data_IF_839344474190
#
_entry.id   IF_839344474190
#
_cell.length_a   1.000
_cell.length_b   1.000
_cell.length_c   1.000
_cell.angle_alpha   90.00
_cell.angle_beta   90.00
_cell.angle_gamma   90.00
#
_symmetry.space_group_name_H-M   'P 1'
#
loop_
_entity.id
_entity.type
_entity.pdbx_description
1 polymer ?
#
# COMPACT_ATOMS: atom_id res chain seq x y z
N UNK A 1 -12.64 5.91 -4.69
CA UNK A 1 -12.36 7.10 -3.87
C UNK A 1 -13.75 7.36 -2.76
N UNK A 2 -15.20 7.28 -3.52
CA UNK A 2 -15.99 7.72 -2.50
C UNK A 2 -16.59 6.96 -1.40
N UNK A 3 -16.64 5.28 -1.64
CA UNK A 3 -16.95 4.40 -0.84
C UNK A 3 -16.56 4.15 0.38
N UNK A 4 -14.83 3.58 0.50
CA UNK A 4 -14.05 4.05 1.66
C UNK A 4 -13.81 5.23 2.74
N UNK A 5 -13.94 6.42 2.14
CA UNK A 5 -14.26 7.11 3.09
C UNK A 5 -15.85 7.27 3.53
N UNK A 6 -16.20 7.12 2.87
CA UNK A 6 -18.16 7.16 3.89
C UNK A 6 -18.27 5.58 4.55
N UNK A 7 -17.31 4.64 4.58
CA UNK A 7 -17.39 3.79 5.45
C UNK A 7 -16.60 4.05 6.65
N UNK A 8 -15.11 4.42 6.49
CA UNK A 8 -14.78 5.23 7.23
C UNK A 8 -15.18 6.46 8.28
N UNK A 9 -15.92 6.92 7.62
CA UNK A 9 -16.21 8.07 8.50
C UNK A 9 -18.00 7.80 8.85
N UNK A 10 -18.34 6.78 8.78
CA UNK A 10 -19.02 6.03 9.69
C UNK A 10 -18.84 5.21 10.55
N UNK A 11 -17.61 4.45 10.67
CA UNK A 11 -16.86 3.61 11.49
C UNK A 11 -15.88 4.17 12.74
N UNK A 12 -15.10 5.50 12.80
CA UNK A 12 -14.60 6.20 12.73
C UNK A 12 -14.93 7.53 13.30
N UNK A 13 -15.84 7.96 12.81
CA UNK A 13 -15.91 10.26 12.94
C UNK A 13 -15.43 10.33 11.97
N UNK A 14 -14.83 9.99 10.92
CA UNK A 14 -12.70 10.92 10.26
C UNK A 14 -13.25 10.55 8.94
N UNK A 15 -12.94 11.35 8.35
CA UNK A 15 -12.23 10.57 6.49
C UNK A 15 -10.79 10.86 6.71
N UNK A 16 -10.05 10.35 6.36
CA UNK A 16 -8.74 10.42 5.95
C UNK A 16 -7.65 10.47 4.27
N UNK A 17 -6.97 11.50 4.62
CA UNK A 17 -6.35 11.20 3.03
C UNK A 17 -6.04 9.99 2.38
N UNK A 18 -5.16 9.12 3.77
CA UNK A 18 -4.46 7.51 3.26
C UNK A 18 -5.90 6.94 3.01
N UNK A 19 -7.31 7.03 3.48
CA UNK A 19 -8.43 6.14 3.24
C UNK A 19 -8.95 6.51 2.21
N UNK A 20 -8.89 8.50 1.40
CA UNK A 20 -9.43 8.32 0.01
C UNK A 20 -8.56 7.86 -0.88
N UNK A 21 -7.13 8.17 -1.10
CA UNK A 21 -6.16 7.80 -1.72
C UNK A 21 -6.57 5.58 -1.59
N UNK A 22 -6.31 4.98 -0.61
CA UNK A 22 -6.19 3.54 -0.52
C UNK A 22 -7.79 3.65 -1.19
N UNK A 23 -8.71 4.24 -1.37
CA UNK A 23 -9.81 3.92 -2.13
C UNK A 23 -10.02 3.83 -3.44
N UNK A 24 -9.02 4.71 -3.88
CA UNK A 24 -8.53 5.21 -5.56
C UNK A 24 -7.86 3.84 -5.82
N UNK A 25 -6.75 3.48 -5.25
CA UNK A 25 -6.05 2.38 -5.29
C UNK A 25 -6.80 1.06 -5.61
N UNK A 26 -7.78 1.09 -4.16
CA UNK A 26 -8.59 -0.10 -4.57
C UNK A 26 -9.18 -0.17 -5.67
N UNK A 27 -10.02 0.89 -6.06
CA UNK A 27 -10.94 0.45 -7.52
C UNK A 27 -10.05 0.55 -8.79
N UNK A 28 -8.59 1.35 -8.72
CA UNK A 28 -8.12 0.43 -9.93
C UNK A 28 -7.74 -0.65 -9.93
N UNK A 29 -6.97 -1.50 -8.66
CA UNK A 29 -6.50 -2.78 -8.50
C UNK A 29 -8.46 -3.34 -9.36
N UNK A 30 -8.94 -3.84 -8.63
CA UNK A 30 -10.51 -4.04 -9.02
C UNK A 30 -10.83 -3.97 -10.47
N UNK A 31 -10.86 -3.00 -11.06
CA UNK A 31 -11.06 -2.45 -12.21
C UNK A 31 -9.97 -3.14 -13.27
N UNK A 32 -8.86 -3.80 -12.92
CA UNK A 32 -7.67 -4.20 -13.82
C UNK A 32 -8.10 -5.68 -14.38
N UNK A 33 -8.83 -6.12 -13.85
CA UNK A 33 -8.98 -7.55 -14.73
C UNK A 33 -10.57 -7.68 -15.27
N UNK A 34 -11.17 -6.27 -14.96
CA UNK A 34 -12.96 -6.29 -15.44
C UNK A 34 -12.82 -5.05 -16.41
N UNK A 35 -11.89 -4.38 -16.78
CA UNK A 35 -12.13 -2.92 -17.39
C UNK A 35 -12.45 -3.17 -19.15
N UNK A 36 -12.39 -4.72 -19.57
CA UNK A 36 -12.93 -5.15 -20.73
C UNK A 36 -13.72 -6.00 -20.64
N UNK A 37 -14.28 -5.91 -19.70
CA UNK A 37 -15.33 -7.27 -19.50
C UNK A 37 -16.79 -6.42 -19.62
N UNK A 38 -16.43 -5.44 -18.36
CA UNK A 38 -18.16 -4.81 -17.89
C UNK A 38 -18.22 -3.99 -18.54
N UNK A 39 -19.64 -3.38 -18.45
CA UNK A 39 -20.28 -2.14 -18.72
C UNK A 39 -20.25 -0.96 -17.78
N UNK A 40 -20.56 -0.04 -17.88
CA UNK A 40 -20.26 1.09 -17.34
C UNK A 40 -21.25 1.58 -15.74
N UNK A 41 -22.07 0.51 -16.02
CA UNK A 41 -23.03 0.56 -14.37
C UNK A 41 -22.36 -0.74 -13.95
N UNK A 42 -21.64 -1.57 -14.68
CA UNK A 42 -20.78 -2.84 -13.46
C UNK A 42 -19.47 -2.32 -12.94
N UNK A 43 -18.88 -1.27 -13.91
CA UNK A 43 -17.81 -0.54 -12.88
C UNK A 43 -18.20 0.49 -11.62
N UNK A 44 -19.43 0.95 -12.07
CA UNK A 44 -19.32 1.64 -10.55
C UNK A 44 -20.00 0.67 -9.46
N UNK A 45 -20.57 -0.29 -9.38
CA UNK A 45 -20.94 -1.06 -8.93
C UNK A 45 -19.29 -1.88 -8.12
N UNK A 46 -18.63 -2.53 -9.43
CA UNK A 46 -17.40 -2.75 -8.49
C UNK A 46 -16.80 -2.05 -7.49
N UNK A 47 -16.80 -0.61 -7.98
CA UNK A 47 -16.18 0.62 -7.16
C UNK A 47 -16.43 0.29 -5.77
N UNK A 48 -17.87 0.26 -5.63
CA UNK A 48 -18.63 1.21 -4.79
C UNK A 48 -18.29 -0.27 -4.06
N UNK A 49 -18.30 -1.73 -4.35
CA UNK A 49 -18.31 -3.18 -3.71
C UNK A 49 -16.73 -3.04 -3.21
N UNK A 50 -15.57 -3.00 -3.74
CA UNK A 50 -14.72 -3.15 -3.57
C UNK A 50 -13.97 -1.79 -2.64
N UNK A 51 -14.54 -0.90 -2.66
CA UNK A 51 -14.11 0.20 -1.91
C UNK A 51 -14.65 0.14 -0.38
N UNK A 52 -15.88 -0.49 -0.08
CA UNK A 52 -16.37 -0.94 1.14
C UNK A 52 -15.69 -2.13 1.48
N UNK A 53 -15.22 -3.19 0.97
CA UNK A 53 -15.11 -4.43 1.37
C UNK A 53 -13.44 -4.44 2.17
N UNK A 54 -12.93 -3.50 1.01
CA UNK A 54 -11.54 -3.19 1.16
C UNK A 54 -11.04 -2.21 2.93
N UNK A 55 -12.24 -1.73 2.99
CA UNK A 55 -12.52 -0.72 4.16
C UNK A 55 -11.95 -1.56 5.31
N UNK A 56 -12.68 -2.94 5.34
CA UNK A 56 -13.05 -3.46 6.32
C UNK A 56 -11.46 -4.62 6.08
N UNK A 57 -11.38 -5.43 5.16
CA UNK A 57 -10.14 -5.91 4.76
C UNK A 57 -9.09 -5.48 4.93
N UNK A 58 -8.65 -3.93 5.39
CA UNK A 58 -7.26 -4.10 6.07
C UNK A 58 -7.42 -3.73 7.71
N UNK A 59 -8.64 -3.77 8.22
CA UNK A 59 -8.24 -4.28 9.45
C UNK A 59 -8.34 -5.35 9.95
N UNK A 60 -8.58 -6.60 9.04
CA UNK A 60 -7.80 -7.70 9.26
C UNK A 60 -6.87 -8.37 10.01
N UNK A 61 -5.81 -7.32 9.52
CA UNK A 61 -4.18 -7.54 10.06
C UNK A 61 -4.32 -7.47 11.71
N UNK A 62 -4.84 -6.36 12.30
CA UNK A 62 -5.44 -6.06 13.71
C UNK A 62 -5.43 -7.14 14.06
N UNK A 63 -6.54 -8.30 13.92
CA UNK A 63 -7.22 -9.41 14.20
C UNK A 63 -6.25 -10.86 14.25
N UNK A 64 -5.59 -10.40 12.90
CA UNK A 64 -4.61 -11.83 13.09
C UNK A 64 -2.97 -11.57 13.19
N UNK A 65 -2.80 -10.32 13.65
CA UNK A 65 -1.34 -10.12 14.46
C UNK A 65 -0.69 -10.20 13.13
N UNK A 66 -0.84 -9.73 12.06
CA UNK A 66 -0.22 -9.74 11.24
C UNK A 66 0.44 -8.25 10.83
N UNK A 67 1.53 -7.99 10.28
CA UNK A 67 2.21 -6.75 10.07
C UNK A 67 2.18 -6.38 8.52
N UNK A 68 0.83 -5.74 7.61
CA UNK A 68 1.14 -5.51 6.66
C UNK A 68 1.21 -4.26 6.52
N UNK A 69 2.47 -3.51 6.71
CA UNK A 69 2.81 -2.59 6.40
C UNK A 69 2.01 -1.65 5.80
N UNK A 70 2.06 -1.76 4.66
CA UNK A 70 0.97 -0.81 3.06
C UNK A 70 0.26 -1.22 2.79
N UNK A 71 -0.70 -1.96 3.83
CA UNK A 71 -2.23 -2.64 3.43
C UNK A 71 -2.13 -3.18 1.69
N UNK A 72 -1.41 -4.47 1.85
CA UNK A 72 -1.00 -4.42 0.93
C UNK A 72 -2.07 -5.99 0.23
N UNK A 73 -1.81 -6.89 0.95
CA UNK A 73 -3.22 -8.14 1.10
C UNK A 73 -4.24 -7.54 1.30
N UNK A 74 -4.74 -6.45 1.86
CA UNK A 74 -6.54 -5.97 1.89
C UNK A 74 -6.71 -4.91 0.84
N UNK A 75 -5.93 -4.18 0.08
CA UNK A 75 -6.04 -3.46 -1.20
C UNK A 75 -5.67 -4.15 -2.13
N UNK A 76 -4.82 -4.84 -2.78
CA UNK A 76 -4.36 -5.42 -3.56
C UNK A 76 -4.93 -7.11 -3.52
N UNK A 77 -4.57 -7.76 -2.45
CA UNK A 77 -5.37 -9.34 -2.50
C UNK A 77 -6.33 -9.16 -2.75
N UNK A 78 -7.81 -8.91 -1.54
CA UNK A 78 -8.98 -8.63 -1.81
C UNK A 78 -9.56 -7.99 -3.21
N UNK A 79 -9.18 -6.51 -3.13
CA UNK A 79 -9.35 -5.99 -4.52
C UNK A 79 -9.26 -6.95 -5.78
N UNK A 80 -7.97 -7.45 -5.99
CA UNK A 80 -8.04 -8.38 -6.98
C UNK A 80 -8.90 -9.76 -6.81
N UNK A 81 -9.42 -9.86 -6.20
CA UNK A 81 -9.87 -11.32 -5.56
C UNK A 81 -11.96 -10.54 -6.19
N UNK A 82 -11.99 -9.87 -5.88
CA UNK A 82 -13.30 -8.88 -6.15
C UNK A 82 -13.30 -8.54 -7.07
N UNK A 83 -12.20 -7.84 -7.83
CA UNK A 83 -12.20 -7.66 -9.09
C UNK A 83 -12.43 -8.98 -10.47
N UNK A 84 -12.17 -9.86 -9.76
CA UNK A 84 -12.09 -11.26 -10.47
C UNK A 84 -13.62 -11.94 -10.56
N UNK A 85 -14.17 -11.56 -9.65
CA UNK A 85 -15.33 -11.80 -8.97
C UNK A 85 -16.34 -11.14 -10.03
N UNK A 86 -16.06 -10.29 -10.14
CA UNK A 86 -17.03 -9.13 -10.57
C UNK A 86 -16.95 -8.94 -12.11
N UNK A 87 -16.09 -9.67 -12.54
CA UNK A 87 -16.07 -10.12 -14.15
C UNK A 87 -17.08 -11.54 -14.42
N UNK A 88 -16.94 -12.40 -13.12
CA UNK A 88 -17.63 -13.27 -13.33
C UNK A 88 -19.46 -13.20 -13.41
N UNK A 89 -19.67 -12.05 -12.87
CA UNK A 89 -20.65 -11.30 -12.29
C UNK A 89 -21.24 -10.89 -13.35
N UNK A 90 -20.74 -9.63 -13.54
CA UNK A 90 -20.78 -8.69 -14.56
C UNK A 90 -20.53 -8.11 -15.90
N UNK A 91 -19.49 -9.71 -16.42
CA UNK A 91 -19.32 -9.44 -18.35
C UNK A 91 -20.41 -9.67 -18.92
N UNK A 92 -20.67 -8.88 -19.72
CA UNK A 92 -21.45 -8.46 -20.79
C UNK A 92 -20.89 -8.63 -22.49
N UNK A 93 -21.85 -9.16 -23.32
CA UNK A 93 -21.39 -9.62 -24.48
C UNK A 93 -21.63 -8.16 -25.49
N UNK A 94 -21.75 -7.42 -25.30
CA UNK A 94 -22.01 -6.09 -25.68
C UNK A 94 -20.53 -5.65 -25.75
N UNK A 95 -19.38 -6.08 -24.28
CA UNK A 95 -18.03 -5.56 -24.52
C UNK A 95 -17.03 -6.25 -24.60
N UNK A 96 -16.87 -7.94 -24.53
CA UNK A 96 -16.21 -8.66 -24.65
C UNK A 96 -16.85 -10.05 -25.66
N UNK A 97 -18.38 -10.17 -25.55
CA UNK A 97 -18.67 -11.26 -26.15
C UNK A 97 -18.93 -12.16 -25.39
N UNK A 98 -18.56 -12.36 -23.90
CA UNK A 98 -18.68 -13.30 -23.08
C UNK A 98 -19.82 -12.91 -22.11
N UNK A 99 -20.51 -13.51 -21.01
CA UNK A 99 -22.20 -13.06 -19.97
C UNK A 99 -21.50 -13.73 -19.18
N UNK A 100 -21.48 -12.42 -17.99
CA UNK A 100 -21.63 -13.26 -16.47
C UNK A 100 -22.77 -14.07 -15.91
N UNK A 101 -22.50 -14.14 -14.75
CA UNK A 101 -23.99 -14.87 -14.30
C UNK A 101 -25.37 -13.96 -14.48
N UNK A 102 -25.08 -12.45 -13.94
CA UNK A 102 -26.25 -11.20 -14.21
C UNK A 102 -27.06 -11.04 -15.80
N UNK A 103 -25.95 -11.98 -16.61
CA UNK A 103 -26.19 -11.57 -17.54
C UNK A 103 -27.18 -12.70 -18.80
N UNK A 104 -26.94 -13.98 -18.04
CA UNK A 104 -27.78 -14.80 -18.27
C UNK A 104 -26.59 -16.42 -18.78
N UNK A 105 -25.15 -15.86 -18.75
CA UNK A 105 -23.62 -16.58 -19.29
C UNK A 105 -23.74 -18.15 -18.11
N UNK A 106 -24.69 -17.97 -17.04
CA UNK A 106 -24.41 -18.96 -16.08
C UNK A 106 -22.95 -19.06 -15.23
N UNK A 107 -22.83 -20.25 -14.65
CA UNK A 107 -21.98 -20.19 -13.40
C UNK A 107 -20.56 -20.28 -14.46
N UNK A 108 -20.83 -20.88 -15.26
CA UNK A 108 -19.19 -20.98 -16.26
C UNK A 108 -17.94 -20.06 -16.42
N UNK A 109 -18.72 -18.98 -16.21
CA UNK A 109 -17.36 -17.57 -16.45
C UNK A 109 -17.15 -17.32 -14.69
N UNK A 110 -18.06 -17.53 -14.32
CA UNK A 110 -17.29 -17.21 -12.84
C UNK A 110 -16.85 -18.51 -12.26
N UNK A 111 -17.33 -19.26 -12.10
CA UNK A 111 -16.35 -20.87 -11.88
C UNK A 111 -14.72 -20.79 -12.34
N UNK A 112 -14.58 -20.67 -13.30
CA UNK A 112 -12.72 -20.43 -14.07
C UNK A 112 -12.62 -18.78 -13.49
N UNK A 113 -13.02 -18.31 -12.99
CA UNK A 113 -12.70 -17.09 -12.21
C UNK A 113 -12.24 -17.21 -10.86
N UNK A 114 -13.09 -17.90 -10.14
CA UNK A 114 -13.04 -18.40 -8.91
C UNK A 114 -11.83 -19.57 -8.94
N UNK A 115 -11.35 -20.42 -9.96
CA UNK A 115 -10.63 -21.12 -9.92
C UNK A 115 -9.32 -20.59 -10.61
N UNK A 116 -9.30 -19.29 -11.15
CA UNK A 116 -7.85 -18.64 -11.55
C UNK A 116 -7.44 -17.56 -10.21
N UNK A 117 -8.24 -17.18 -9.26
CA UNK A 117 -8.34 -16.77 -7.97
C UNK A 117 -7.60 -17.69 -6.76
N UNK A 118 -7.76 -18.95 -6.55
CA UNK A 118 -7.24 -20.00 -5.96
C UNK A 118 -6.18 -20.37 -6.52
N UNK A 119 -6.36 -20.37 -7.42
CA UNK A 119 -4.69 -21.04 -8.08
C UNK A 119 -3.71 -19.50 -7.88
N UNK A 120 -4.18 -18.46 -8.10
CA UNK A 120 -2.98 -17.38 -8.75
C UNK A 120 -2.86 -17.20 -6.37
N UNK A 121 -3.49 -17.23 -5.72
CA UNK A 121 -3.32 -17.38 -4.43
C UNK A 121 -2.37 -18.22 -3.78
N UNK A 122 -2.79 -19.47 -4.18
CA UNK A 122 -2.19 -20.53 -3.57
C UNK A 122 -0.63 -20.43 -4.21
N UNK A 123 -0.55 -20.41 -5.90
CA UNK A 123 0.85 -20.35 -6.28
C UNK A 123 1.62 -18.91 -5.77
N UNK A 124 0.78 -18.03 -5.62
CA UNK A 124 1.61 -16.48 -5.35
C UNK A 124 2.31 -16.92 -3.55
N UNK A 125 1.46 -17.07 -2.75
CA UNK A 125 1.91 -17.69 -1.16
C UNK A 125 2.75 -18.68 -1.05
N UNK A 126 2.56 -19.98 -1.76
CA UNK A 126 3.56 -21.03 -1.53
C UNK A 126 4.96 -20.81 -2.04
N UNK A 127 5.00 -20.30 -3.11
CA UNK A 127 6.35 -20.09 -3.95
C UNK A 127 6.98 -18.42 -2.72
N UNK A 128 6.15 -17.91 -2.90
CA UNK A 128 6.66 -16.32 -2.33
C UNK A 128 7.32 -17.63 -0.13
N UNK A 129 6.32 -17.82 0.09
CA UNK A 129 6.80 -18.50 1.23
C UNK A 129 8.12 -19.21 1.31
N UNK A 130 8.28 -20.24 0.74
CA UNK A 130 9.76 -20.54 -0.25
C UNK A 130 10.75 -19.75 -0.08
N UNK A 131 10.29 -18.89 -0.57
CA UNK A 131 11.29 -17.60 -1.15
C UNK A 131 12.17 -17.17 -0.28
N UNK A 132 11.06 -16.62 0.50
CA UNK A 132 11.12 -15.61 1.66
C UNK A 132 12.08 -16.94 2.54
N UNK A 133 11.74 -18.15 2.91
CA UNK A 133 12.38 -19.08 4.28
C UNK A 133 13.90 -19.04 3.61
N UNK A 134 13.66 -19.25 2.19
CA UNK A 134 15.55 -19.66 1.94
C UNK A 134 16.31 -18.70 1.80
N UNK A 135 15.75 -17.38 1.95
CA UNK A 135 16.43 -16.08 2.13
C UNK A 135 16.86 -15.97 3.57
N UNK A 136 15.46 -16.41 4.46
CA UNK A 136 15.68 -16.06 5.71
C UNK A 136 16.79 -17.06 6.17
N UNK A 137 16.92 -18.14 5.57
CA UNK A 137 17.90 -19.29 6.28
C UNK A 137 19.27 -18.95 5.89
N UNK A 138 19.26 -18.22 4.90
CA UNK A 138 20.95 -18.03 4.08
C UNK A 138 21.54 -16.67 4.40
N UNK A 139 20.71 -15.52 4.17
CA UNK A 139 21.45 -14.16 4.51
C UNK A 139 20.79 -13.47 5.59
N UNK A 140 19.66 -14.07 6.03
CA UNK A 140 18.66 -13.50 7.16
C UNK A 140 17.58 -12.01 5.76
N UNK A 141 16.71 -12.62 6.67
CA UNK A 141 15.51 -11.82 5.97
C UNK A 141 15.04 -10.15 6.47
N UNK A 142 15.55 -9.94 8.00
CA UNK A 142 15.19 -9.00 8.35
C UNK A 142 16.75 -8.24 9.05
N UNK A 143 16.88 -6.91 8.94
CA UNK A 143 18.47 -6.56 9.63
C UNK A 143 18.08 -6.88 10.85
N UNK A 144 19.39 -6.78 11.73
CA UNK A 144 19.29 -7.31 13.44
C UNK A 144 18.94 -5.77 13.98
N UNK A 145 19.44 -4.58 13.34
CA UNK A 145 19.21 -3.46 13.94
C UNK A 145 18.09 -2.26 13.54
N UNK A 146 16.92 -3.21 14.07
CA UNK A 146 15.61 -2.01 13.24
C UNK A 146 15.78 -0.54 13.82
N UNK A 147 16.49 -0.31 14.67
CA UNK A 147 15.76 1.08 14.54
C UNK A 147 17.61 2.17 15.42
N UNK A 148 18.85 0.82 15.16
CA UNK A 148 20.50 1.89 15.72
C UNK A 148 20.67 2.05 14.53
N UNK A 149 20.74 1.71 12.96
CA UNK A 149 20.75 2.37 11.65
C UNK A 149 19.67 2.95 11.15
N UNK A 150 20.11 5.07 11.78
CA UNK A 150 18.92 5.56 11.52
C UNK A 150 19.01 5.44 9.91
N UNK A 151 17.95 5.14 9.38
CA UNK A 151 17.97 5.37 7.56
C UNK A 151 18.57 6.74 7.44
N UNK A 152 20.02 6.41 6.40
CA UNK A 152 21.21 7.47 6.78
C UNK A 152 22.28 7.55 7.10
N UNK A 153 22.52 6.05 7.44
CA UNK A 153 24.01 5.84 7.95
C UNK A 153 24.87 5.99 6.28
N UNK A 154 24.42 5.11 5.31
CA UNK A 154 24.96 4.94 3.63
C UNK A 154 24.50 6.79 3.80
N UNK A 155 25.92 6.94 2.58
CA UNK A 155 26.14 8.38 2.14
C UNK A 155 24.78 9.42 1.52
N UNK A 156 23.91 8.12 1.16
CA UNK A 156 22.35 9.11 0.57
C UNK A 156 21.35 9.05 1.57
N UNK A 157 20.92 10.06 2.38
CA UNK A 157 19.90 10.31 2.92
C UNK A 157 18.88 10.95 2.88
N UNK A 158 17.31 10.55 3.06
CA UNK A 158 16.48 11.41 2.69
C UNK A 158 16.17 12.68 3.62
N UNK A 159 16.49 12.22 5.09
CA UNK A 159 16.32 12.86 5.81
C UNK A 159 17.87 13.34 6.50
N UNK A 160 18.42 14.82 6.99
CA UNK A 160 19.73 15.16 7.73
C UNK A 160 19.45 15.66 8.72
N UNK A 161 19.41 13.64 9.65
CA UNK A 161 19.05 14.34 11.01
C UNK A 161 19.93 14.13 11.69
N UNK A 162 21.02 14.40 11.76
CA UNK A 162 22.56 14.59 12.12
C UNK A 162 22.98 16.12 11.59
N UNK A 163 22.82 16.87 10.49
CA UNK A 163 22.72 18.50 10.67
C UNK A 163 21.57 19.11 11.59
N UNK A 164 20.34 18.30 11.41
CA UNK A 164 19.43 18.90 12.19
C UNK A 164 19.57 18.80 13.61
N UNK A 165 20.57 17.51 14.05
CA UNK A 165 20.30 17.15 15.88
C UNK A 165 21.84 18.59 16.45
N UNK A 166 22.86 18.60 14.78
CA UNK A 166 24.14 19.42 15.86
C UNK A 166 23.57 20.71 15.48
N UNK A 167 22.70 21.17 14.36
CA UNK A 167 21.89 22.93 14.80
C UNK A 167 21.49 22.69 16.18
N UNK A 168 20.73 21.63 16.56
CA UNK A 168 19.75 21.71 17.59
C UNK A 168 20.51 22.19 18.38
N UNK A 169 21.46 20.89 18.74
CA UNK A 169 22.55 21.06 19.89
C UNK A 169 23.17 22.67 19.76
N UNK A 170 23.61 23.64 18.78
CA UNK A 170 24.33 24.39 19.04
C UNK A 170 23.25 25.69 19.51
N UNK A 171 22.05 25.55 18.58
CA UNK A 171 21.03 26.39 19.03
C UNK A 171 20.81 26.46 20.79
N UNK A 172 20.45 24.88 21.04
CA UNK A 172 20.06 24.68 22.83
C UNK A 172 21.66 24.85 23.50
N UNK A 173 22.99 25.45 23.32
CA UNK A 173 23.70 24.97 24.19
C UNK A 173 24.02 27.01 24.67
N UNK A 174 24.23 26.83 25.92
CA UNK A 174 24.88 27.77 26.57
C UNK A 174 26.27 28.23 26.37
N UNK A 175 26.59 27.32 25.29
CA UNK A 175 27.95 27.72 25.01
C UNK A 175 28.24 28.71 24.22
N UNK A 176 27.25 29.26 23.44
CA UNK A 176 27.58 30.30 22.20
C UNK A 176 27.14 31.61 22.51
N UNK A 177 28.80 32.23 22.91
CA UNK A 177 28.07 33.90 23.43
C UNK A 177 28.03 35.09 23.02
N UNK A 178 27.41 34.33 21.74
CA UNK A 178 27.60 35.73 20.61
C UNK A 178 26.96 35.44 18.94
N UNK A 179 25.87 35.61 18.69
CA UNK A 179 25.13 35.74 16.98
C UNK A 179 26.26 35.28 15.94
N UNK A 180 27.19 35.95 16.15
CA UNK A 180 28.43 36.07 14.93
C UNK A 180 29.22 34.29 14.95
N UNK A 181 29.27 34.18 15.96
CA UNK A 181 29.65 32.72 16.58
C UNK A 181 28.83 31.66 16.15
N UNK A 182 27.80 31.90 16.48
CA UNK A 182 26.28 30.68 15.60
C UNK A 182 26.53 30.48 14.37
N UNK A 183 26.30 32.00 14.02
CA UNK A 183 26.68 31.99 11.89
C UNK A 183 27.39 31.52 11.61
N UNK A 184 28.72 31.23 12.25
CA UNK A 184 30.26 31.18 11.46
C UNK A 184 30.10 29.41 11.94
N UNK A 185 29.59 29.07 12.93
CA UNK A 185 29.53 26.90 13.45
C UNK A 185 28.38 26.89 12.04
N UNK A 186 27.38 27.52 12.09
CA UNK A 186 26.04 27.38 11.07
C UNK A 186 26.88 27.14 9.27
N UNK A 187 27.58 28.09 9.18
CA UNK A 187 28.01 28.33 7.94
C UNK A 187 29.28 27.41 7.30
N UNK A 188 30.04 26.83 8.81
CA UNK A 188 31.04 25.72 9.07
C UNK A 188 29.82 24.24 8.66
N UNK A 189 29.11 24.37 9.24
CA UNK A 189 28.51 22.32 9.01
C UNK A 189 27.52 22.44 7.83
N UNK A 190 27.06 23.48 7.35
CA UNK A 190 26.78 23.61 5.91
C UNK A 190 27.89 23.77 4.73
N UNK A 191 29.19 24.04 4.86
CA UNK A 191 29.86 23.95 3.63
C UNK A 191 30.29 22.06 3.77
N UNK A 192 30.49 21.72 5.20
CA UNK A 192 30.83 20.30 5.17
C UNK A 192 30.11 19.87 5.00
N UNK A 193 28.88 19.40 4.78
CA UNK A 193 27.70 18.88 4.21
C UNK A 193 28.24 19.04 2.40
N UNK A 194 28.43 20.11 2.00
CA UNK A 194 28.70 20.37 0.57
C UNK A 194 30.02 19.36 -0.29
N UNK A 195 30.90 19.33 0.83
CA UNK A 195 32.34 18.44 0.75
C UNK A 195 31.98 17.37 0.79
N UNK A 196 30.75 16.84 1.44
CA UNK A 196 30.84 15.09 2.30
C UNK A 196 29.62 14.42 0.57
N UNK A 197 29.18 15.38 -0.20
CA UNK A 197 28.21 14.77 -1.78
C UNK A 197 29.27 14.35 -2.62
#
# INVERSE_FOLDING_TARGET
MVTWPLVEKWRTGTVTTMGVVSAAVAGMVAITPACGEVDTLGAVITGLVVGAVCAFAITLKYRFDVDDTLDVVGVHGVGGLIGLIMVGLFATARISGKEGLFYGGGWGLLGKQLVAVVSVIAFSFILTWIIAKAVDLTVGFRAEDEYDSVPGTDRERAYDFQTAERLGALVSGKAVTSDDELVRQITKLLRAREESK
#
